data_IF_614428071223
#
_entry.id   IF_614428071223
#
_cell.length_a   1.000
_cell.length_b   1.000
_cell.length_c   1.000
_cell.angle_alpha   90.00
_cell.angle_beta   90.00
_cell.angle_gamma   90.00
#
_symmetry.space_group_name_H-M   'P 1'
#
loop_
_entity.id
_entity.type
_entity.pdbx_description
1 polymer ?
#
# COMPACT_ATOMS: atom_id res chain seq x y z
N UNK A 1 -12.99 -3.61 15.33
CA UNK A 1 -13.58 -3.76 13.96
C UNK A 1 -13.43 -4.91 13.66
N UNK A 2 -14.52 -5.58 13.11
CA UNK A 2 -14.17 -6.93 12.39
C UNK A 2 -13.14 -6.99 11.12
N UNK A 3 -13.48 -5.84 10.37
CA UNK A 3 -12.09 -5.55 9.62
C UNK A 3 -10.69 -5.19 9.98
N UNK A 4 -10.52 -4.46 11.05
CA UNK A 4 -9.63 -4.94 12.10
C UNK A 4 -8.54 -6.03 12.23
N UNK A 5 -10.10 -6.69 13.17
CA UNK A 5 -9.72 -8.07 13.57
C UNK A 5 -8.73 -8.86 12.64
N UNK A 6 -9.60 -9.19 11.19
CA UNK A 6 -9.37 -9.94 10.27
C UNK A 6 -7.55 -9.10 9.67
N UNK A 7 -7.87 -7.87 9.40
CA UNK A 7 -6.29 -7.48 8.95
C UNK A 7 -5.16 -7.89 10.33
N UNK A 8 -5.17 -7.29 11.30
CA UNK A 8 -4.38 -8.03 12.77
C UNK A 8 -3.69 -9.14 12.28
N UNK A 9 -5.01 -10.19 11.96
CA UNK A 9 -4.72 -11.31 12.24
C UNK A 9 -3.45 -11.88 10.97
N UNK A 10 -3.95 -11.47 9.44
CA UNK A 10 -3.24 -11.10 8.72
C UNK A 10 -2.00 -11.14 8.78
N UNK A 11 -1.95 -9.53 9.27
CA UNK A 11 -0.62 -9.03 9.70
C UNK A 11 0.62 -10.29 10.84
N UNK A 12 -0.28 -10.23 11.54
CA UNK A 12 0.41 -11.03 12.74
C UNK A 12 1.03 -11.88 11.63
N UNK A 13 0.18 -12.91 10.68
CA UNK A 13 0.76 -14.36 10.06
C UNK A 13 2.01 -13.60 9.35
N UNK A 14 1.90 -13.15 8.58
CA UNK A 14 2.81 -12.37 7.52
C UNK A 14 4.47 -11.90 8.57
N UNK A 15 3.85 -11.15 9.65
CA UNK A 15 5.09 -10.87 10.67
C UNK A 15 5.94 -12.34 11.14
N UNK A 16 5.38 -13.17 11.45
CA UNK A 16 5.56 -14.30 11.80
C UNK A 16 6.34 -15.43 11.13
N UNK A 17 6.18 -15.14 9.69
CA UNK A 17 6.52 -15.98 8.30
C UNK A 17 8.31 -14.79 8.24
N UNK A 18 8.33 -13.35 8.10
CA UNK A 18 8.93 -12.62 7.93
C UNK A 18 10.34 -13.03 9.33
N UNK A 19 9.68 -13.13 10.04
CA UNK A 19 10.76 -13.39 11.41
C UNK A 19 11.55 -14.99 10.92
N UNK A 20 10.79 -15.81 10.45
CA UNK A 20 11.77 -16.64 10.60
C UNK A 20 12.68 -16.58 9.15
N UNK A 21 12.52 -15.40 8.85
CA UNK A 21 13.56 -15.26 7.47
C UNK A 21 14.28 -14.30 7.62
N UNK A 22 14.45 -14.12 9.27
CA UNK A 22 15.31 -12.64 9.77
C UNK A 22 15.06 -11.40 9.50
N UNK A 23 13.83 -11.44 8.91
CA UNK A 23 12.92 -10.15 8.14
C UNK A 23 12.29 -9.66 8.96
N UNK A 24 11.99 -8.28 8.94
CA UNK A 24 10.38 -7.33 9.25
C UNK A 24 10.26 -6.75 8.42
N UNK A 25 8.57 -6.68 8.90
CA UNK A 25 7.90 -6.20 8.17
C UNK A 25 8.16 -4.48 8.22
N UNK A 26 7.84 -3.67 6.71
CA UNK A 26 8.35 -2.34 6.69
C UNK A 26 6.89 -1.38 5.66
N UNK A 27 6.50 -2.16 5.12
CA UNK A 27 5.57 -1.17 4.27
C UNK A 27 4.53 -2.34 4.06
N UNK A 28 2.93 -1.63 4.12
CA UNK A 28 1.63 -2.60 4.07
C UNK A 28 0.91 -2.15 2.84
N UNK A 29 1.07 -2.86 2.13
CA UNK A 29 -0.33 -2.23 1.06
C UNK A 29 -1.17 -3.40 1.01
N UNK A 30 -2.38 -2.83 0.43
CA UNK A 30 -3.87 -3.42 0.01
C UNK A 30 -3.77 -4.11 -1.24
N UNK A 31 -4.41 -4.84 -1.51
CA UNK A 31 -4.85 -5.40 -2.38
C UNK A 31 -6.60 -5.87 -3.17
N UNK A 32 -7.09 -5.47 -4.01
CA UNK A 32 -8.43 -6.13 -4.14
C UNK A 32 -9.08 -4.64 -3.89
N UNK A 33 -10.22 -4.90 -3.69
CA UNK A 33 -11.53 -3.82 -3.75
C UNK A 33 -11.01 -2.96 -2.34
N UNK A 34 -10.12 -3.68 -1.32
CA UNK A 34 -9.45 -2.78 0.12
C UNK A 34 -9.06 -2.12 -0.36
N UNK A 35 -8.27 -2.34 -1.50
CA UNK A 35 -7.39 -1.28 -2.08
C UNK A 35 -7.82 -0.16 -2.81
N UNK A 36 -9.00 -0.45 -3.59
CA UNK A 36 -9.55 1.15 -4.07
C UNK A 36 -10.30 1.72 -3.05
N UNK A 37 -11.08 0.99 -1.78
CA UNK A 37 -11.35 1.72 -0.09
C UNK A 37 -10.70 2.50 0.16
N UNK A 38 -9.17 2.30 0.36
CA UNK A 38 -8.14 2.79 1.33
C UNK A 38 -7.73 3.86 0.57
N UNK A 39 -7.92 3.97 -1.28
CA UNK A 39 -7.97 4.90 -2.10
C UNK A 39 -8.40 5.97 -1.84
N UNK A 40 -9.37 6.19 -1.54
CA UNK A 40 -11.03 6.66 -1.73
C UNK A 40 -11.81 6.92 -0.69
N UNK A 41 -11.98 5.88 0.17
CA UNK A 41 -12.83 5.97 1.37
C UNK A 41 -11.99 6.11 2.22
N UNK A 42 -12.32 7.96 3.25
CA UNK A 42 -12.06 8.21 4.55
C UNK A 42 -12.08 7.28 5.48
N UNK A 43 -12.57 6.32 5.55
CA UNK A 43 -13.19 5.75 6.33
C UNK A 43 -12.66 4.59 6.53
N UNK A 44 -12.52 3.70 5.86
CA UNK A 44 -11.62 2.73 5.73
C UNK A 44 -9.75 1.98 5.87
N UNK A 45 -9.64 4.10 5.00
CA UNK A 45 -7.94 4.50 5.12
C UNK A 45 -7.88 4.58 6.43
N UNK A 46 -8.76 5.11 7.34
CA UNK A 46 -8.55 5.50 8.64
C UNK A 46 -8.97 4.75 9.39
N UNK A 47 -9.30 3.37 9.29
CA UNK A 47 -9.23 2.16 9.90
C UNK A 47 -7.89 1.54 9.70
N UNK A 48 -7.52 1.35 8.55
CA UNK A 48 -6.39 0.67 8.29
C UNK A 48 -4.84 1.42 8.73
N UNK A 49 -5.09 2.46 8.89
CA UNK A 49 -4.23 3.66 9.01
C UNK A 49 -3.65 3.41 10.77
N UNK A 50 -4.83 3.57 11.32
CA UNK A 50 -4.72 3.44 12.58
C UNK A 50 -4.23 1.98 12.88
N UNK A 51 -4.83 1.08 12.80
CA UNK A 51 -4.83 0.01 12.87
C UNK A 51 -3.10 -0.62 13.10
N UNK A 52 -2.55 -0.36 11.87
CA UNK A 52 -1.19 -0.29 11.59
C UNK A 52 -0.28 0.62 12.04
N UNK A 53 -0.15 1.74 12.56
CA UNK A 53 0.15 2.40 13.38
C UNK A 53 0.29 1.97 14.87
N UNK A 54 -1.07 1.11 15.69
CA UNK A 54 -0.79 1.06 16.89
C UNK A 54 -0.16 -0.28 16.40
N UNK A 55 -0.40 -1.36 15.40
CA UNK A 55 0.64 -2.50 15.55
C UNK A 55 2.10 -2.15 15.98
N UNK A 56 2.79 -1.37 14.68
CA UNK A 56 3.70 -0.77 14.80
C UNK A 56 3.95 0.25 14.09
N UNK A 57 4.61 1.21 14.99
CA UNK A 57 4.75 2.81 14.60
C UNK A 57 5.60 3.39 13.37
N UNK A 58 6.52 2.03 13.16
CA UNK A 58 7.48 1.99 12.68
C UNK A 58 7.17 1.33 10.63
N UNK A 59 5.97 0.88 10.77
CA UNK A 59 5.39 0.75 9.51
C UNK A 59 5.24 2.18 8.54
N UNK A 60 5.33 1.54 7.22
CA UNK A 60 4.67 2.45 6.01
C UNK A 60 3.38 2.27 6.03
N UNK A 61 2.37 3.11 5.25
CA UNK A 61 1.06 2.30 4.45
C UNK A 61 1.38 3.02 2.83
N UNK A 62 1.04 1.93 2.30
CA UNK A 62 1.53 2.07 0.62
C UNK A 62 -0.13 1.84 0.07
N UNK A 63 -0.14 3.46 -0.41
CA UNK A 63 -1.54 4.24 -0.69
C UNK A 63 -1.36 4.99 -1.86
N UNK A 64 -2.63 4.22 -3.23
CA UNK A 64 -1.94 4.68 -4.32
C UNK A 64 -2.18 6.19 -4.89
N UNK A 65 -1.06 6.64 -6.06
CA UNK A 65 -0.56 8.26 -5.84
C UNK A 65 -1.95 8.80 -6.23
N UNK A 66 -1.58 10.24 -5.88
CA UNK A 66 -3.06 11.13 -6.05
C UNK A 66 -4.29 10.60 -5.79
N UNK A 67 -4.31 9.77 -4.84
CA UNK A 67 -5.57 9.66 -4.28
C UNK A 67 -5.74 9.94 -2.65
N UNK A 68 -7.47 10.34 -2.04
CA UNK A 68 -7.48 10.91 -1.36
C UNK A 68 -6.81 10.41 0.02
N UNK A 69 -6.46 9.37 0.04
CA UNK A 69 -6.39 7.83 1.01
C UNK A 69 -4.98 8.67 1.78
N UNK A 70 -3.77 8.96 0.91
CA UNK A 70 -2.59 10.23 0.95
C UNK A 70 -2.81 10.23 2.09
N UNK A 71 -3.76 12.16 2.31
CA UNK A 71 -3.60 12.82 2.97
C UNK A 71 -4.40 12.35 4.32
N UNK A 72 -5.35 11.24 4.29
CA UNK A 72 -5.82 10.80 5.55
C UNK A 72 -5.08 9.80 6.00
N UNK A 73 -4.37 8.96 5.43
CA UNK A 73 -3.48 8.29 6.29
C UNK A 73 -2.03 8.96 7.22
N UNK A 74 -1.52 10.04 6.24
CA UNK A 74 -1.03 11.27 6.68
C UNK A 74 -1.23 11.51 8.19
N UNK A 75 -2.32 11.97 8.24
CA UNK A 75 -3.23 12.63 9.33
C UNK A 75 -3.83 11.77 10.52
N UNK A 76 -3.29 10.21 10.15
CA UNK A 76 -3.47 9.57 10.99
C UNK A 76 -1.91 9.00 11.89
N UNK A 77 -0.99 9.84 10.89
CA UNK A 77 0.19 9.66 12.11
C UNK A 77 1.48 8.30 11.31
N UNK A 78 0.50 7.48 10.20
CA UNK A 78 1.48 6.89 9.72
C UNK A 78 2.47 7.55 8.57
N UNK A 79 3.70 6.77 8.35
CA UNK A 79 4.15 6.86 7.04
C UNK A 79 3.55 6.51 5.85
N UNK A 80 3.72 6.97 4.92
CA UNK A 80 2.73 6.99 3.35
C UNK A 80 3.47 7.17 2.36
N UNK A 81 4.15 5.54 1.69
CA UNK A 81 4.12 5.45 0.48
C UNK A 81 3.16 5.45 -0.61
N UNK A 82 3.84 6.42 -1.93
CA UNK A 82 2.93 6.79 -2.74
C UNK A 82 3.11 5.37 -3.64
N UNK A 83 2.27 4.71 -4.08
CA UNK A 83 2.21 3.69 -4.95
C UNK A 83 1.84 3.91 -6.24
N UNK A 84 2.62 3.71 -7.50
CA UNK A 84 2.47 3.83 -8.80
C UNK A 84 2.52 2.62 -9.28
N UNK A 85 1.31 2.57 -10.38
CA UNK A 85 1.44 0.54 -10.98
C UNK A 85 1.88 1.42 -12.70
N UNK A 86 3.09 0.97 -13.13
CA UNK A 86 3.93 0.82 -14.57
C UNK A 86 2.56 -0.06 -14.91
N UNK A 87 1.89 0.95 -16.33
CA UNK A 87 0.85 0.09 -17.11
C UNK A 87 1.86 -0.08 -18.30
N UNK A 88 2.09 -1.04 -19.04
CA UNK A 88 2.48 -1.54 -20.31
C UNK A 88 1.37 -0.49 -21.49
N UNK A 89 1.97 0.18 -22.61
CA UNK A 89 1.67 0.75 -23.14
C UNK A 89 0.57 -0.13 -24.22
N UNK A 90 -0.93 0.13 -24.01
CA UNK A 90 -1.69 -0.40 -24.53
C UNK A 90 -1.87 0.06 -25.62
N UNK A 91 -1.57 -0.67 -26.62
CA UNK A 91 -2.65 -0.31 -27.81
C UNK A 91 -4.15 -0.85 -27.98
N UNK A 92 -5.08 -0.19 -27.33
CA UNK A 92 -6.06 -0.58 -27.18
C UNK A 92 -6.89 -0.46 -25.76
N UNK A 93 -7.87 -1.10 -25.35
CA UNK A 93 -8.83 -1.26 -24.39
C UNK A 93 -7.40 -2.58 -23.51
N UNK A 94 -7.18 -1.39 -22.40
CA UNK A 94 -6.43 -2.08 -21.54
C UNK A 94 -7.31 -3.57 -20.93
N UNK A 95 -6.84 -4.60 -21.12
CA UNK A 95 -7.32 -5.63 -20.11
C UNK A 95 -5.90 -5.80 -19.46
N UNK A 96 -6.63 -4.82 -18.32
CA UNK A 96 -5.04 -5.73 -17.12
C UNK A 96 -5.21 -6.56 -16.80
N UNK A 97 -5.63 -7.42 -17.15
CA UNK A 97 -5.24 -9.39 -17.18
C UNK A 97 -4.05 -9.10 -17.50
N UNK A 98 -3.75 -8.97 -18.53
CA UNK A 98 -2.56 -9.03 -19.01
C UNK A 98 -0.74 -8.48 -18.63
N UNK A 99 -1.39 -7.39 -17.77
CA UNK A 99 -0.73 -6.85 -17.22
C UNK A 99 0.22 -6.90 -16.09
N UNK A 100 1.52 -7.37 -16.13
CA UNK A 100 1.73 -8.36 -14.80
C UNK A 100 2.09 -7.27 -13.77
N UNK A 101 1.73 -6.36 -13.50
CA UNK A 101 1.74 -5.26 -12.63
C UNK A 101 2.87 -5.24 -11.51
N UNK A 102 2.39 -6.66 -11.17
CA UNK A 102 3.38 -6.99 -9.57
C UNK A 102 4.91 -6.82 -9.57
N UNK A 103 5.42 -6.88 -11.22
CA UNK A 103 6.52 -6.58 -11.44
C UNK A 103 7.21 -5.39 -11.69
N UNK A 104 6.27 -4.58 -11.31
CA UNK A 104 6.75 -3.25 -11.69
C UNK A 104 5.89 -1.84 -10.81
N UNK A 105 5.84 -2.49 -9.48
CA UNK A 105 5.64 -1.61 -8.12
C UNK A 105 6.32 -0.34 -8.37
N UNK A 106 5.96 0.73 -8.80
CA UNK A 106 6.97 1.95 -8.51
C UNK A 106 6.45 2.78 -7.34
N UNK A 107 7.24 2.50 -5.73
CA UNK A 107 7.03 3.10 -4.41
C UNK A 107 7.63 4.53 -4.83
N UNK A 108 6.55 5.34 -4.69
CA UNK A 108 6.99 6.65 -4.47
C UNK A 108 7.66 7.41 -3.41
N UNK A 109 8.24 7.90 -2.54
CA UNK A 109 8.41 8.21 -1.73
C UNK A 109 7.61 9.88 -1.41
N UNK A 110 6.96 9.79 -0.18
CA UNK A 110 5.99 10.97 0.12
C UNK A 110 6.78 12.38 -0.21
N UNK A 111 7.95 12.53 -0.40
CA UNK A 111 8.80 13.50 -0.58
C UNK A 111 9.08 13.93 -2.16
N UNK A 112 8.93 12.31 -2.82
CA UNK A 112 9.19 12.52 -4.62
C UNK A 112 8.53 13.10 -5.40
N UNK A 113 8.25 13.86 -5.63
CA UNK A 113 7.52 14.45 -6.22
C UNK A 113 8.20 14.18 -7.89
N UNK A 114 7.76 13.17 -8.88
CA UNK A 114 8.41 12.90 -9.76
C UNK A 114 9.88 12.28 -9.89
N UNK A 115 10.47 11.68 -9.37
CA UNK A 115 11.91 11.13 -9.30
C UNK A 115 11.58 9.30 -9.46
N UNK A 116 10.96 9.25 -9.60
CA UNK A 116 10.42 7.49 -9.55
C UNK A 116 10.63 6.83 -10.45
N UNK A 117 10.87 7.75 -11.95
CA UNK A 117 10.82 7.15 -12.80
C UNK A 117 12.12 6.32 -13.10
N UNK A 118 12.61 5.40 -12.45
CA UNK A 118 13.26 4.46 -12.44
C UNK A 118 12.79 3.06 -12.68
N UNK A 119 12.16 2.71 -13.90
CA UNK A 119 12.24 1.53 -14.05
C UNK A 119 13.10 0.56 -13.16
N UNK A 120 12.38 0.24 -12.18
CA UNK A 120 12.56 -1.16 -11.25
C UNK A 120 13.43 -2.47 -12.03
N UNK A 121 14.79 -3.28 -12.15
CA UNK A 121 14.80 -3.91 -12.86
C UNK A 121 14.35 -5.16 -12.68
#
# INVERSE_FOLDING_TARGET
>A
TELEDALLARLAGFAAIARRWDRSLRTVGCHGALALDVADDERTTQVVARMLQRYDPALSMAVPAGRRGIAVAHHCGIAVVREAWARAPSSGAADMSSVRVDRYRLCLDAGGAGQGAGTAP
#
